data_IF_846633841853
#
_entry.id   IF_846633841853
#
_cell.length_a   1.000
_cell.length_b   1.000
_cell.length_c   1.000
_cell.angle_alpha   90.00
_cell.angle_beta   90.00
_cell.angle_gamma   90.00
#
_symmetry.space_group_name_H-M   'P 1'
#
loop_
_entity.id
_entity.type
_entity.pdbx_description
1 polymer ?
#
# COMPACT_ATOMS: atom_id res chain seq x y z
N UNK A 1 7.17 -10.88 -14.16
CA UNK A 1 6.17 -11.63 -13.62
C UNK A 1 5.34 -11.22 -14.57
N UNK A 2 4.28 -11.87 -15.02
CA UNK A 2 2.94 -11.71 -15.00
C UNK A 2 1.94 -12.32 -14.93
N UNK A 3 0.53 -12.09 -14.06
CA UNK A 3 -0.51 -12.75 -14.06
C UNK A 3 -1.91 -12.06 -14.78
N UNK A 4 -2.31 -13.51 -15.01
CA UNK A 4 -3.93 -13.13 -16.12
C UNK A 4 -4.57 -13.50 -14.84
N UNK A 5 -5.89 -12.60 -14.25
CA UNK A 5 -7.02 -12.85 -13.42
C UNK A 5 -8.01 -12.68 -14.26
N UNK A 6 -8.90 -13.57 -13.62
CA UNK A 6 -10.43 -13.12 -14.14
C UNK A 6 -11.05 -12.36 -13.18
N UNK A 7 -11.81 -11.24 -13.46
CA UNK A 7 -12.03 -9.90 -12.71
C UNK A 7 -13.13 -10.48 -11.80
N UNK A 8 -14.50 -11.13 -12.42
CA UNK A 8 -15.80 -11.86 -11.61
C UNK A 8 -15.40 -12.99 -10.81
N UNK A 9 -14.90 -14.08 -10.91
CA UNK A 9 -14.38 -15.09 -10.14
C UNK A 9 -12.87 -14.89 -9.37
N UNK A 10 -12.27 -14.24 -9.38
CA UNK A 10 -11.05 -13.60 -8.94
C UNK A 10 -9.65 -14.68 -9.07
N UNK A 11 -10.17 -16.15 -10.34
CA UNK A 11 -9.45 -16.90 -10.42
C UNK A 11 -8.03 -16.41 -11.52
N UNK A 12 -7.50 -17.45 -10.86
CA UNK A 12 -6.42 -16.85 -11.71
C UNK A 12 -5.99 -18.07 -12.90
N UNK A 13 -6.21 -16.93 -14.34
CA UNK A 13 -5.83 -18.13 -15.51
C UNK A 13 -4.61 -18.47 -16.21
N UNK A 14 -3.65 -17.67 -15.72
CA UNK A 14 -2.25 -17.71 -15.94
C UNK A 14 -1.10 -17.44 -15.25
N UNK A 15 0.08 -17.97 -14.81
CA UNK A 15 1.29 -17.36 -14.59
C UNK A 15 2.66 -17.23 -14.82
N UNK A 16 3.00 -16.01 -14.97
CA UNK A 16 4.30 -16.78 -16.10
C UNK A 16 5.12 -15.92 -14.94
N UNK A 17 6.38 -16.66 -14.60
CA UNK A 17 7.53 -16.28 -13.92
C UNK A 17 8.96 -16.01 -14.96
N UNK A 18 9.71 -15.35 -15.52
CA UNK A 18 10.94 -15.89 -16.17
C UNK A 18 11.86 -14.79 -15.73
N UNK A 19 12.92 -15.92 -15.70
CA UNK A 19 14.67 -15.21 -14.40
C UNK A 19 15.13 -15.76 -15.88
N UNK A 20 16.27 -14.71 -16.47
CA UNK A 20 17.18 -14.53 -17.11
C UNK A 20 18.60 -15.39 -16.23
N UNK A 21 18.72 -16.41 -16.65
CA UNK A 21 19.86 -17.46 -16.17
C UNK A 21 21.08 -16.88 -16.49
N UNK A 22 21.94 -17.29 -15.97
CA UNK A 22 23.14 -17.21 -16.85
C UNK A 22 24.08 -17.24 -18.08
N UNK A 23 23.56 -18.29 -19.04
CA UNK A 23 23.52 -18.39 -19.76
C UNK A 23 23.08 -17.73 -20.85
N UNK A 24 21.88 -16.48 -20.45
CA UNK A 24 21.27 -15.51 -21.04
C UNK A 24 20.32 -15.89 -21.39
N UNK A 25 19.74 -17.37 -21.13
CA UNK A 25 18.65 -18.09 -21.54
C UNK A 25 17.26 -17.23 -20.41
N UNK A 26 15.77 -17.14 -20.87
CA UNK A 26 14.89 -17.30 -19.77
C UNK A 26 14.07 -18.26 -18.97
N UNK A 27 14.04 -18.87 -18.25
CA UNK A 27 13.43 -20.11 -17.86
C UNK A 27 12.52 -19.93 -16.21
N UNK A 28 11.76 -20.36 -16.21
CA UNK A 28 10.93 -20.62 -14.66
C UNK A 28 11.35 -21.24 -14.01
N UNK A 29 12.18 -20.53 -12.79
CA UNK A 29 12.82 -21.38 -12.23
C UNK A 29 12.48 -21.46 -10.42
N UNK A 30 11.49 -20.11 -10.34
CA UNK A 30 11.01 -19.62 -8.91
C UNK A 30 9.58 -19.27 -9.49
N UNK A 31 8.21 -19.54 -8.84
CA UNK A 31 7.25 -18.39 -8.76
C UNK A 31 7.02 -17.47 -7.53
N UNK A 32 7.61 -16.12 -8.42
CA UNK A 32 8.39 -15.15 -7.40
C UNK A 32 7.00 -14.68 -7.36
N UNK A 33 5.45 -14.42 -8.23
CA UNK A 33 4.46 -14.04 -7.69
C UNK A 33 3.83 -14.34 -6.53
N UNK A 34 3.90 -15.23 -5.90
CA UNK A 34 3.51 -15.61 -4.66
C UNK A 34 4.60 -15.87 -3.84
N UNK A 35 5.52 -16.14 -3.88
CA UNK A 35 7.08 -16.54 -3.02
C UNK A 35 7.69 -15.10 -2.70
N UNK A 36 7.68 -14.38 -2.99
CA UNK A 36 8.45 -13.17 -3.14
C UNK A 36 7.78 -12.01 -2.11
N UNK A 37 8.41 -11.36 -0.78
CA UNK A 37 7.74 -10.39 0.33
C UNK A 37 8.36 -9.57 -0.56
N UNK A 38 7.80 -8.65 -0.96
CA UNK A 38 8.42 -6.95 -1.02
C UNK A 38 7.22 -6.13 -0.44
N UNK A 39 7.79 -4.93 -0.24
CA UNK A 39 6.82 -3.75 -0.06
C UNK A 39 6.26 -3.35 -0.80
N UNK A 40 4.70 -3.18 -1.01
CA UNK A 40 4.05 -2.76 -2.57
C UNK A 40 4.28 -1.56 -3.50
N UNK A 41 4.71 -1.00 -2.21
CA UNK A 41 5.16 0.92 -2.62
C UNK A 41 3.45 1.38 -2.66
N UNK A 42 3.23 2.03 -3.87
CA UNK A 42 2.08 2.82 -4.22
C UNK A 42 1.03 1.88 -4.60
N UNK A 43 1.01 0.67 -5.05
CA UNK A 43 -0.20 0.03 -5.18
C UNK A 43 -1.09 -0.61 -4.00
N UNK A 44 -0.33 0.25 -3.05
CA UNK A 44 -1.33 -0.48 -1.24
C UNK A 44 -2.03 0.70 -1.39
N UNK A 45 -1.65 2.45 -2.20
CA UNK A 45 -2.55 3.40 -2.15
C UNK A 45 -4.13 3.01 -1.99
N UNK A 46 -4.39 2.17 -2.92
CA UNK A 46 -5.47 1.62 -3.42
C UNK A 46 -6.22 1.38 -2.15
N UNK A 47 -5.61 0.02 -1.81
CA UNK A 47 -5.90 -0.64 -0.35
C UNK A 47 -5.91 0.61 1.08
N UNK A 48 -5.11 1.53 0.98
CA UNK A 48 -5.48 2.06 2.16
C UNK A 48 -6.54 3.18 1.93
N UNK A 49 -7.14 3.62 0.82
CA UNK A 49 -8.19 4.52 0.37
C UNK A 49 -9.12 4.00 0.84
N UNK A 50 -8.78 2.89 0.17
CA UNK A 50 -10.39 1.90 0.28
C UNK A 50 -10.93 1.56 2.07
N UNK A 51 -9.89 1.22 2.43
CA UNK A 51 -10.34 0.78 4.06
C UNK A 51 -10.84 2.20 4.56
N UNK A 52 -10.05 3.77 4.16
CA UNK A 52 -10.58 4.84 4.93
C UNK A 52 -11.98 5.47 4.15
N UNK A 53 -12.17 4.79 2.92
CA UNK A 53 -13.72 5.44 2.43
C UNK A 53 -14.78 4.32 3.13
N UNK A 54 -14.76 2.65 3.11
CA UNK A 54 -15.53 1.30 3.99
C UNK A 54 -15.50 2.30 5.46
N UNK A 55 -14.85 2.42 6.09
CA UNK A 55 -14.73 3.24 7.45
C UNK A 55 -15.51 4.21 7.43
N UNK A 56 -15.79 5.42 6.71
CA UNK A 56 -16.48 6.61 6.40
C UNK A 56 -16.15 7.73 6.77
N UNK A 57 -14.90 7.62 7.09
CA UNK A 57 -14.03 8.31 7.73
C UNK A 57 -13.63 9.42 6.26
N UNK A 58 -13.24 9.16 5.34
CA UNK A 58 -13.63 9.88 4.02
C UNK A 58 -14.00 9.99 3.15
N UNK A 59 -14.64 10.92 2.15
CA UNK A 59 -14.87 10.49 1.25
C UNK A 59 -14.60 10.73 -0.08
N UNK A 60 -14.67 10.34 -1.06
CA UNK A 60 -13.70 10.55 -2.55
C UNK A 60 -13.73 12.33 -3.01
N UNK A 61 -14.32 13.22 -2.15
CA UNK A 61 -14.54 14.66 -2.14
C UNK A 61 -13.45 15.41 -1.35
N UNK A 62 -13.42 14.38 -0.30
CA UNK A 62 -12.41 15.07 1.25
C UNK A 62 -11.25 15.73 1.05
N UNK A 63 -10.62 16.92 1.37
CA UNK A 63 -9.88 17.52 0.57
C UNK A 63 -8.46 17.45 1.73
N UNK A 64 -7.35 17.18 1.40
CA UNK A 64 -6.03 17.24 2.11
C UNK A 64 -5.13 18.80 1.11
N UNK A 65 -4.25 19.32 2.08
CA UNK A 65 -3.13 19.84 2.28
C UNK A 65 -2.21 18.96 1.45
N UNK A 66 -1.16 18.93 0.15
CA UNK A 66 -0.07 18.30 0.07
C UNK A 66 1.17 19.41 -0.26
N UNK A 67 0.39 21.12 0.06
CA UNK A 67 1.59 22.47 -0.12
C UNK A 67 2.56 21.87 -1.39
N UNK A 68 3.63 22.22 -1.14
CA UNK A 68 4.66 22.66 -2.87
C UNK A 68 5.53 20.98 -2.94
N UNK A 69 4.56 19.77 -2.20
CA UNK A 69 4.94 18.24 -2.53
C UNK A 69 5.98 17.81 -1.21
N UNK A 70 6.38 18.71 -0.37
CA UNK A 70 7.16 18.52 0.84
C UNK A 70 6.65 18.63 1.71
N UNK A 71 6.21 17.24 2.78
CA UNK A 71 5.43 17.83 3.68
C UNK A 71 6.54 17.07 4.93
N UNK A 72 6.32 17.92 6.29
CA UNK A 72 7.13 16.72 7.50
C UNK A 72 6.11 15.87 8.12
N UNK A 73 6.39 14.77 8.04
CA UNK A 73 5.58 14.19 8.84
C UNK A 73 6.22 13.45 10.05
N UNK A 74 5.71 13.78 11.10
CA UNK A 74 6.18 12.78 12.43
C UNK A 74 7.76 13.06 12.37
N UNK A 75 8.50 14.07 12.18
CA UNK A 75 9.63 14.27 11.99
C UNK A 75 10.48 14.01 11.06
N UNK A 76 10.05 13.17 9.87
CA UNK A 76 10.90 12.80 8.61
C UNK A 76 10.02 13.65 7.62
N UNK A 77 11.14 13.59 6.56
CA UNK A 77 10.20 14.82 5.04
C UNK A 77 9.34 13.79 4.28
N UNK A 78 8.59 14.03 4.17
CA UNK A 78 7.39 13.14 2.65
C UNK A 78 7.68 13.25 1.70
N UNK A 79 7.69 13.40 0.65
CA UNK A 79 7.87 14.10 -1.42
C UNK A 79 6.99 13.40 -1.83
N UNK A 80 6.17 14.44 -2.65
CA UNK A 80 5.33 13.82 -3.77
C UNK A 80 6.50 13.86 -4.91
N UNK A 81 6.66 12.91 -6.06
CA UNK A 81 7.33 13.15 -7.18
C UNK A 81 7.71 14.67 -8.04
N UNK A 82 6.67 15.40 -7.56
CA UNK A 82 6.63 16.54 -8.41
C UNK A 82 6.77 17.69 -7.92
N UNK A 83 7.31 17.47 -6.44
CA UNK A 83 8.18 18.32 -5.88
C UNK A 83 8.80 19.26 -5.92
N UNK A 84 9.91 18.96 -7.17
CA UNK A 84 10.23 20.03 -7.73
C UNK A 84 9.81 20.83 -8.52
N UNK A 85 8.44 20.86 -8.86
CA UNK A 85 7.33 21.59 -10.02
C UNK A 85 6.65 22.28 -9.42
N UNK A 86 7.10 22.22 -7.89
CA UNK A 86 5.75 23.05 -7.00
C UNK A 86 4.67 22.43 -6.12
N UNK A 87 4.67 21.16 -6.16
CA UNK A 87 3.74 19.97 -5.46
C UNK A 87 2.27 20.29 -5.98
N UNK A 88 1.10 20.06 -5.46
CA UNK A 88 -0.08 19.76 -5.74
C UNK A 88 -1.29 20.71 -5.36
N UNK A 89 -0.42 21.59 -4.52
CA UNK A 89 -1.07 22.09 -3.28
C UNK A 89 -2.47 21.68 -2.85
N UNK A 90 -3.45 21.98 -2.88
CA UNK A 90 -4.80 21.60 -1.71
C UNK A 90 -5.34 20.50 -2.88
N UNK A 91 -5.83 19.27 -2.75
CA UNK A 91 -6.49 18.32 -3.45
C UNK A 91 -7.18 17.50 -3.18
N UNK A 92 -8.53 16.65 -3.19
CA UNK A 92 -9.34 15.60 -2.43
C UNK A 92 -8.55 14.08 -2.82
N UNK A 93 -8.99 13.50 -1.99
CA UNK A 93 -9.39 11.70 -2.19
C UNK A 93 -9.11 11.39 -3.69
N UNK A 94 -9.47 11.75 -4.10
CA UNK A 94 -10.10 11.40 -6.02
C UNK A 94 -8.40 11.23 -6.53
N UNK A 95 -8.28 12.85 -6.48
CA UNK A 95 -6.79 13.46 -7.04
C UNK A 95 -5.43 12.79 -6.81
N UNK A 96 -5.72 12.82 -4.82
CA UNK A 96 -4.64 12.28 -4.58
C UNK A 96 -3.84 10.83 -4.73
N UNK A 97 -5.12 10.00 -4.88
CA UNK A 97 -4.98 8.52 -5.69
C UNK A 97 -4.58 8.58 -7.47
N UNK A 98 -4.94 9.52 -7.93
CA UNK A 98 -4.89 9.56 -9.56
C UNK A 98 -3.46 9.94 -10.05
N UNK A 99 -3.30 11.02 -9.05
CA UNK A 99 -1.94 11.25 -8.88
C UNK A 99 -0.72 10.59 -7.93
N UNK A 100 -1.18 9.31 -7.46
CA UNK A 100 -0.06 9.06 -6.45
C UNK A 100 0.39 9.79 -5.25
N UNK A 101 -0.51 10.54 -5.37
CA UNK A 101 -0.06 11.69 -3.95
C UNK A 101 0.90 10.81 -3.09
N UNK A 102 1.84 10.69 -2.25
CA UNK A 102 2.20 10.18 -0.68
C UNK A 102 2.06 11.47 -0.16
N UNK A 103 2.18 12.17 0.24
CA UNK A 103 1.50 13.22 0.95
C UNK A 103 -0.13 13.39 0.81
N UNK A 104 -0.76 13.20 0.30
CA UNK A 104 -2.24 13.36 0.15
C UNK A 104 -2.61 12.01 0.57
N UNK A 105 -2.50 10.70 0.03
CA UNK A 105 -2.27 9.39 0.77
C UNK A 105 -2.43 9.47 2.35
N UNK A 106 -0.91 9.68 2.78
CA UNK A 106 -0.50 9.06 3.56
C UNK A 106 -1.31 10.56 5.25
N UNK A 107 -1.66 11.60 4.66
CA UNK A 107 -2.12 12.71 5.57
C UNK A 107 -3.96 11.63 5.79
N UNK A 108 -3.92 11.57 4.51
CA UNK A 108 -5.59 11.17 5.16
C UNK A 108 -6.21 10.10 6.00
N UNK A 109 -4.76 9.41 5.56
CA UNK A 109 -4.69 7.85 6.76
C UNK A 109 -3.65 8.27 8.21
N UNK A 110 -3.26 9.41 8.23
CA UNK A 110 -3.02 9.39 9.84
C UNK A 110 -3.56 10.25 10.21
N UNK A 111 -3.99 11.29 9.77
CA UNK A 111 -5.33 12.10 10.43
C UNK A 111 -6.41 11.47 10.61
N UNK A 112 -7.10 10.19 10.76
CA UNK A 112 -7.92 9.62 10.61
C UNK A 112 -7.98 8.21 11.76
N UNK A 113 -6.42 7.95 11.75
CA UNK A 113 -6.14 6.81 12.18
C UNK A 113 -4.83 6.76 13.02
N UNK A 114 -4.46 7.97 13.51
CA UNK A 114 -3.02 7.89 13.87
C UNK A 114 -2.95 7.69 15.66
N UNK A 115 -4.61 8.04 16.39
CA UNK A 115 -4.52 7.63 17.60
C UNK A 115 -5.09 6.64 17.72
N UNK A 116 -5.09 5.59 16.72
CA UNK A 116 -5.87 4.50 16.73
C UNK A 116 -5.33 3.40 15.36
N UNK A 117 -4.01 3.17 15.17
CA UNK A 117 -3.65 2.59 13.99
C UNK A 117 -3.94 1.18 13.97
N UNK A 118 -4.17 0.52 15.02
CA UNK A 118 -4.83 -0.77 15.19
C UNK A 118 -6.36 -0.83 14.33
N UNK A 119 -7.13 0.20 14.45
CA UNK A 119 -8.32 0.53 13.13
C UNK A 119 -8.23 0.19 11.79
N UNK A 120 -6.84 1.17 11.48
CA UNK A 120 -6.59 0.77 10.08
C UNK A 120 -6.42 -0.32 9.65
N UNK A 121 -4.99 -0.98 10.60
CA UNK A 121 -4.95 -2.59 10.30
C UNK A 121 -5.65 -2.96 10.04
N UNK A 122 -7.07 -3.13 11.22
CA UNK A 122 -7.45 -4.20 11.05
C UNK A 122 -8.79 -4.26 9.98
N UNK A 123 -8.73 -2.83 9.05
CA UNK A 123 -9.28 -2.34 7.84
C UNK A 123 -8.63 -3.39 6.61
N UNK A 124 -7.28 -3.32 6.91
CA UNK A 124 -6.28 -3.92 5.76
C UNK A 124 -6.63 -5.55 5.61
N UNK A 125 -6.89 -6.31 7.15
CA UNK A 125 -7.28 -7.68 7.20
C UNK A 125 -8.78 -8.09 6.71
N UNK A 126 -9.51 -6.58 7.01
CA UNK A 126 -11.17 -7.39 6.24
C UNK A 126 -11.14 -6.91 4.87
N UNK A 127 -10.19 -6.69 4.42
CA UNK A 127 -10.19 -6.18 2.91
C UNK A 127 -9.58 -7.94 2.42
N UNK A 128 -8.77 -8.20 3.19
CA UNK A 128 -8.55 -8.97 2.79
C UNK A 128 -6.89 -8.95 2.01
N UNK A 129 -5.88 -8.06 2.71
CA UNK A 129 -4.82 -7.73 2.33
C UNK A 129 -3.91 -8.76 3.10
N UNK A 130 -4.27 -8.56 4.57
CA UNK A 130 -3.32 -9.55 5.21
C UNK A 130 -3.44 -10.92 5.35
N UNK A 131 -4.77 -11.17 4.15
CA UNK A 131 -5.17 -12.91 4.18
C UNK A 131 -4.48 -13.45 3.61
N UNK A 132 -3.53 -14.98 3.83
CA UNK A 132 -3.11 -16.19 3.11
C UNK A 132 -4.00 -16.15 1.98
N UNK A 133 -2.73 -16.43 0.91
CA UNK A 133 -3.75 -16.58 -0.19
C UNK A 133 -3.68 -18.10 -0.56
N UNK A 134 -4.84 -18.82 -0.40
CA UNK A 134 -5.38 -19.85 -0.60
C UNK A 134 -5.46 -20.20 -2.02
N UNK A 135 -4.33 -21.14 -2.63
CA UNK A 135 -3.73 -20.90 -3.56
C UNK A 135 -3.20 -22.38 -3.50
N UNK A 136 -3.81 -23.56 -4.85
CA UNK A 136 -2.90 -24.79 -4.86
C UNK A 136 -1.92 -25.03 -5.24
N UNK A 137 -1.19 -24.14 -5.23
CA UNK A 137 0.24 -23.54 -5.60
C UNK A 137 1.35 -23.36 -5.00
N UNK A 138 2.12 -24.49 -4.63
CA UNK A 138 3.38 -24.45 -3.35
C UNK A 138 4.44 -23.49 -3.63
N UNK A 139 4.65 -23.31 -2.07
CA UNK A 139 5.83 -21.95 -2.31
C UNK A 139 4.92 -20.27 -1.93
N UNK A 140 3.60 -20.47 -1.46
CA UNK A 140 3.36 -18.79 -1.37
C UNK A 140 3.92 -18.13 -0.29
N UNK A 141 4.51 -16.91 -0.12
CA UNK A 141 4.18 -16.13 0.85
C UNK A 141 3.64 -15.79 1.94
N UNK A 142 3.75 -15.54 2.91
CA UNK A 142 2.56 -15.55 4.07
C UNK A 142 2.93 -13.97 4.30
N UNK A 143 1.55 -13.27 4.16
CA UNK A 143 1.48 -11.79 4.22
C UNK A 143 1.71 -11.52 5.60
N UNK A 144 2.85 -10.18 5.79
CA UNK A 144 3.04 -9.99 6.46
C UNK A 144 2.73 -8.57 7.02
N UNK A 145 1.70 -7.91 7.75
CA UNK A 145 1.64 -6.63 8.16
C UNK A 145 1.95 -6.52 9.40
N UNK A 146 2.67 -5.54 9.80
CA UNK A 146 2.68 -5.12 11.10
C UNK A 146 1.36 -4.36 12.00
N UNK A 147 1.28 -5.56 13.23
CA UNK A 147 -0.13 -5.52 14.28
C UNK A 147 0.72 -4.17 15.14
N UNK A 148 0.16 -2.96 15.92
CA UNK A 148 0.40 -2.46 16.87
C UNK A 148 0.22 -3.16 17.73
N UNK A 149 0.99 -3.07 19.21
CA UNK A 149 0.84 -3.71 20.37
C UNK A 149 -0.47 -2.77 21.13
N UNK A 150 -1.13 -2.96 21.79
CA UNK A 150 -2.22 -2.08 22.91
C UNK A 150 -1.33 -0.87 23.36
N UNK A 151 0.27 -1.14 23.76
CA UNK A 151 0.66 0.21 24.37
C UNK A 151 1.54 1.08 22.86
N UNK A 152 1.47 0.66 21.95
CA UNK A 152 2.28 0.96 20.66
C UNK A 152 3.84 0.63 21.13
N UNK A 153 4.19 -0.22 21.42
CA UNK A 153 5.60 -0.27 22.07
C UNK A 153 6.29 -0.84 21.15
N UNK A 154 5.48 -1.98 19.96
CA UNK A 154 6.61 -1.97 18.11
C UNK A 154 5.83 -0.80 17.12
N UNK A 155 5.63 0.28 17.63
CA UNK A 155 4.68 1.23 16.54
C UNK A 155 5.78 2.51 16.89
N UNK A 156 6.30 2.64 15.40
CA UNK A 156 7.21 4.09 15.59
C UNK A 156 5.95 4.97 15.12
N UNK A 157 6.07 6.37 14.89
CA UNK A 157 5.17 7.36 15.06
C UNK A 157 5.07 7.84 13.28
N UNK A 158 5.91 6.97 12.48
CA UNK A 158 5.83 7.42 11.16
C UNK A 158 5.41 6.13 10.78
N UNK A 159 5.03 5.14 11.08
CA UNK A 159 5.12 3.94 10.65
C UNK A 159 3.40 3.83 9.89
N UNK A 160 2.33 4.16 10.23
CA UNK A 160 1.08 4.32 10.39
C UNK A 160 1.30 5.39 8.30
N UNK A 161 1.88 6.47 8.68
CA UNK A 161 1.89 7.20 7.75
C UNK A 161 2.74 6.51 6.20
N UNK A 162 4.06 5.66 6.35
CA UNK A 162 4.00 5.35 5.68
C UNK A 162 4.10 3.64 5.07
N UNK A 163 3.14 3.14 6.06
CA UNK A 163 2.37 2.02 6.05
C UNK A 163 1.37 2.47 4.72
N UNK A 164 0.72 3.50 5.11
CA UNK A 164 -0.75 3.79 4.10
C UNK A 164 -0.15 4.05 2.75
N UNK A 165 1.15 4.38 2.26
CA UNK A 165 1.98 4.68 1.06
C UNK A 165 2.41 2.71 0.57
N UNK A 166 2.66 2.11 1.31
CA UNK A 166 3.32 0.80 1.29
C UNK A 166 4.53 0.29 1.68
N UNK A 167 5.30 1.49 2.58
CA UNK A 167 6.24 1.05 3.00
C UNK A 167 6.26 0.65 4.38
N UNK A 168 7.13 -0.33 5.65
CA UNK A 168 7.36 -0.63 6.41
C UNK A 168 5.65 -1.34 6.80
N UNK A 169 5.22 -2.32 6.08
CA UNK A 169 4.03 -3.17 5.89
C UNK A 169 4.78 -4.34 6.45
#
# INVERSE_FOLDING_TARGET
VAILMEVETGEVKAIVNMTKCNDGIYREIRNNAISDMMEPGSTFKTASILVALDDGVITPETVVETGNGVYMMHGRYMKDHNWHRGGYGTINTTKSLMVSSNIGVSRLIDDHYHDNPEKFVRGLHRVGIATPLDLDIPGAGKPNIRIPNKDLSNWSRTALAWMSIGYET
#
